data_IF_500292878227
#
_entry.id   IF_500292878227
#
_cell.length_a   1.000
_cell.length_b   1.000
_cell.length_c   1.000
_cell.angle_alpha   90.00
_cell.angle_beta   90.00
_cell.angle_gamma   90.00
#
_symmetry.space_group_name_H-M   'P 1'
#
loop_
_entity.id
_entity.type
_entity.pdbx_description
1 polymer ?
#
# COMPACT_ATOMS: atom_id res chain seq x y z
N UNK A 1 5.19 -37.32 -41.74
CA UNK A 1 4.88 -36.95 -40.67
C UNK A 1 5.26 -35.24 -40.17
N UNK A 2 4.74 -34.20 -40.00
CA UNK A 2 4.29 -33.21 -40.11
C UNK A 2 4.21 -32.47 -38.77
N UNK A 3 5.42 -32.36 -38.03
CA UNK A 3 5.59 -32.41 -36.34
C UNK A 3 4.48 -30.72 -36.31
N UNK A 4 3.52 -30.87 -35.13
CA UNK A 4 2.58 -29.97 -34.77
C UNK A 4 3.50 -28.86 -34.71
N UNK A 5 1.96 -27.69 -34.95
CA UNK A 5 2.79 -26.16 -35.89
C UNK A 5 4.03 -25.94 -34.50
N UNK A 6 4.59 -24.93 -35.60
CA UNK A 6 6.03 -24.38 -34.09
C UNK A 6 5.10 -23.21 -33.26
N UNK A 7 4.67 -23.63 -32.39
CA UNK A 7 4.05 -22.47 -31.43
C UNK A 7 5.35 -21.12 -30.57
N UNK A 8 6.92 -21.55 -31.44
CA UNK A 8 7.90 -20.61 -30.78
C UNK A 8 7.36 -19.35 -31.18
N UNK A 9 7.18 -19.19 -32.45
CA UNK A 9 6.57 -18.03 -33.02
C UNK A 9 5.58 -17.40 -32.19
N UNK A 10 4.66 -17.46 -32.20
CA UNK A 10 3.51 -16.66 -31.20
C UNK A 10 3.67 -16.87 -30.04
N UNK A 11 5.08 -17.28 -29.25
CA UNK A 11 5.27 -17.70 -27.71
C UNK A 11 6.18 -16.14 -28.09
N UNK A 12 7.07 -16.42 -28.77
CA UNK A 12 7.90 -14.80 -29.26
C UNK A 12 7.31 -13.80 -29.34
N UNK A 13 6.46 -13.46 -29.66
CA UNK A 13 5.56 -12.41 -30.29
C UNK A 13 4.74 -11.70 -28.78
N UNK A 14 4.43 -13.18 -28.03
CA UNK A 14 4.10 -12.65 -26.85
C UNK A 14 4.95 -12.47 -25.67
N UNK A 15 5.90 -12.32 -25.42
CA UNK A 15 7.02 -11.93 -24.94
C UNK A 15 7.88 -10.75 -25.52
N UNK A 16 7.71 -10.59 -26.41
CA UNK A 16 8.03 -8.86 -26.96
C UNK A 16 6.85 -8.09 -26.52
N UNK A 17 5.69 -8.20 -26.73
CA UNK A 17 4.66 -7.64 -26.35
C UNK A 17 4.51 -7.33 -24.95
N UNK A 18 5.12 -8.83 -23.92
CA UNK A 18 5.16 -8.31 -22.58
C UNK A 18 6.40 -7.61 -22.09
N UNK A 19 7.21 -7.39 -23.17
CA UNK A 19 8.51 -6.50 -22.89
C UNK A 19 8.35 -5.21 -23.09
N UNK A 20 7.52 -5.06 -23.93
CA UNK A 20 7.09 -3.45 -24.55
C UNK A 20 6.27 -2.87 -23.67
N UNK A 21 5.14 -3.86 -22.61
CA UNK A 21 4.18 -3.35 -21.94
C UNK A 21 5.00 -2.68 -20.59
N UNK A 22 6.31 -3.70 -20.61
CA UNK A 22 6.61 -3.43 -19.34
C UNK A 22 7.65 -1.80 -19.18
N UNK A 23 7.76 -1.70 -20.51
CA UNK A 23 8.63 -0.09 -20.48
C UNK A 23 7.63 0.66 -21.05
N UNK A 24 6.40 0.92 -21.91
CA UNK A 24 5.38 1.34 -21.75
C UNK A 24 5.56 2.66 -19.93
N UNK A 25 5.02 3.96 -20.29
CA UNK A 25 4.93 4.91 -19.01
C UNK A 25 3.60 4.09 -19.08
N UNK A 26 3.37 3.86 -17.63
CA UNK A 26 2.17 3.45 -16.67
C UNK A 26 1.22 4.49 -17.16
N UNK A 27 0.38 4.00 -17.54
CA UNK A 27 -1.10 4.55 -17.64
C UNK A 27 -1.68 4.08 -16.02
N UNK A 28 -2.42 4.68 -15.48
CA UNK A 28 -3.09 4.50 -14.07
C UNK A 28 -4.21 3.77 -14.50
N UNK A 29 -4.81 3.00 -13.42
CA UNK A 29 -5.70 2.16 -13.96
C UNK A 29 -7.11 3.09 -13.08
N UNK A 30 -8.17 2.72 -13.59
CA UNK A 30 -9.14 3.54 -12.83
C UNK A 30 -9.20 2.93 -11.13
N UNK A 31 -8.71 2.41 -10.65
CA UNK A 31 -8.64 1.71 -9.62
C UNK A 31 -7.44 2.22 -8.70
N UNK A 32 -6.31 2.96 -9.69
CA UNK A 32 -5.18 3.29 -8.84
C UNK A 32 -5.64 4.90 -9.39
N UNK A 33 -6.13 5.36 -9.89
CA UNK A 33 -6.69 6.74 -9.92
C UNK A 33 -7.49 7.03 -9.07
N UNK A 34 -8.96 6.05 -8.48
CA UNK A 34 -9.42 6.21 -7.54
C UNK A 34 -8.63 5.92 -6.30
N UNK A 35 -7.61 5.25 -6.13
CA UNK A 35 -6.72 4.76 -4.42
C UNK A 35 -5.57 6.60 -4.87
N UNK A 36 -5.41 7.10 -5.58
CA UNK A 36 -5.45 8.55 -5.96
C UNK A 36 -5.85 9.43 -4.91
N UNK A 37 -6.82 9.66 -6.03
CA UNK A 37 -7.67 10.57 -5.29
C UNK A 37 -8.36 10.67 -4.25
N UNK A 38 -8.47 9.53 -3.58
CA UNK A 38 -8.53 8.97 -1.96
C UNK A 38 -7.71 9.29 -1.17
N UNK A 39 -6.27 8.90 -2.17
CA UNK A 39 -5.44 9.32 -0.47
C UNK A 39 -4.92 10.70 -0.92
N UNK A 40 -4.99 12.07 -1.97
CA UNK A 40 -5.31 13.12 -1.71
C UNK A 40 -6.15 13.53 -0.93
N UNK A 41 -7.54 13.16 -1.03
CA UNK A 41 -8.56 13.68 -0.21
C UNK A 41 -8.15 13.41 1.60
N UNK A 42 -7.34 12.31 1.80
CA UNK A 42 -6.69 12.30 3.03
C UNK A 42 -5.79 12.65 3.35
N UNK A 43 -4.86 13.14 2.72
CA UNK A 43 -3.78 14.67 2.55
C UNK A 43 -4.33 15.67 2.89
N UNK A 44 -5.53 16.17 2.33
CA UNK A 44 -6.35 17.26 2.49
C UNK A 44 -7.07 17.47 3.43
N UNK A 45 -8.24 16.77 3.65
CA UNK A 45 -8.33 16.61 5.15
C UNK A 45 -9.17 14.83 5.61
N UNK A 46 -7.83 14.82 6.88
CA UNK A 46 -7.19 13.47 7.34
C UNK A 46 -8.64 13.16 7.49
N UNK A 47 -9.24 14.18 8.86
CA UNK A 47 -10.65 13.52 9.15
C UNK A 47 -11.39 12.75 8.23
N UNK A 48 -11.85 12.92 6.79
CA UNK A 48 -12.61 13.21 5.91
C UNK A 48 -11.83 10.72 6.09
N UNK A 49 -10.97 10.24 6.56
CA UNK A 49 -11.19 9.03 6.94
C UNK A 49 -12.34 8.24 7.23
N UNK A 50 -12.18 7.10 6.22
CA UNK A 50 -13.57 6.25 6.04
C UNK A 50 -13.39 5.36 7.18
N UNK A 51 -13.78 4.67 8.05
CA UNK A 51 -13.53 3.36 8.67
C UNK A 51 -12.62 2.42 7.81
N UNK A 52 -12.99 2.23 6.77
CA UNK A 52 -12.15 1.25 6.06
C UNK A 52 -10.61 1.79 6.06
N UNK A 53 -10.58 2.90 5.92
CA UNK A 53 -8.92 3.17 5.68
C UNK A 53 -8.88 3.10 7.03
N UNK A 54 -9.27 3.58 8.18
CA UNK A 54 -8.90 2.83 9.92
C UNK A 54 -8.69 1.85 9.58
N UNK A 55 -9.67 0.87 9.26
CA UNK A 55 -9.34 -0.69 9.42
C UNK A 55 -8.09 -1.23 8.32
N UNK A 56 -7.72 -0.45 7.70
CA UNK A 56 -6.47 -0.97 6.38
C UNK A 56 -5.08 -0.66 7.43
N UNK A 57 -4.97 0.90 8.42
CA UNK A 57 -4.30 1.70 9.29
C UNK A 57 -3.99 0.20 10.31
N UNK A 58 -4.68 0.07 10.93
CA UNK A 58 -5.25 -0.92 12.17
C UNK A 58 -4.19 -1.83 12.07
N UNK A 59 -4.88 -2.52 10.47
CA UNK A 59 -4.15 -4.08 10.49
C UNK A 59 -2.67 -4.10 9.79
N UNK A 60 -2.29 -2.91 9.24
CA UNK A 60 -1.18 -2.76 8.70
C UNK A 60 0.31 -2.77 10.41
N UNK A 61 -0.29 -1.50 10.88
CA UNK A 61 0.01 -1.37 12.01
C UNK A 61 0.52 -2.66 13.09
N UNK A 62 -0.57 -3.78 12.90
CA UNK A 62 -0.72 -4.77 13.66
C UNK A 62 0.60 -5.56 12.90
N UNK A 63 0.48 -5.78 11.61
CA UNK A 63 1.72 -6.53 11.03
C UNK A 63 2.72 -5.96 11.42
N UNK A 64 2.69 -5.14 11.81
CA UNK A 64 4.55 -3.97 11.63
C UNK A 64 5.01 -4.12 13.11
N UNK A 65 4.23 -3.99 14.13
CA UNK A 65 4.46 -4.69 15.83
C UNK A 65 4.69 -5.88 15.88
N UNK A 66 3.80 -7.11 15.15
CA UNK A 66 4.05 -8.40 15.43
C UNK A 66 5.50 -8.77 14.84
N UNK A 67 6.13 -8.15 13.34
CA UNK A 67 6.86 -8.11 12.75
C UNK A 67 8.17 -7.26 13.76
N UNK A 68 7.81 -6.92 14.74
CA UNK A 68 9.41 -5.44 15.55
C UNK A 68 9.60 -4.64 14.61
N UNK A 69 8.99 -3.90 13.63
CA UNK A 69 9.19 -2.79 12.97
C UNK A 69 8.62 -1.64 13.36
N UNK A 70 9.07 -1.12 14.79
CA UNK A 70 8.64 0.07 15.43
C UNK A 70 8.43 1.48 14.81
N UNK A 71 10.18 1.38 14.11
CA UNK A 71 10.51 2.64 13.32
C UNK A 71 9.61 2.95 12.23
N UNK A 72 8.98 1.85 11.16
CA UNK A 72 8.14 2.34 10.15
C UNK A 72 7.00 2.41 10.86
N UNK A 73 6.56 1.93 12.40
CA UNK A 73 5.21 2.43 12.72
C UNK A 73 5.08 3.73 13.09
N UNK A 74 6.69 4.24 13.16
CA UNK A 74 6.15 5.84 13.98
C UNK A 74 6.96 7.03 12.85
N UNK A 75 7.49 6.34 11.79
CA UNK A 75 7.56 7.77 10.43
C UNK A 75 6.49 7.07 9.48
N UNK A 76 5.40 6.66 9.65
CA UNK A 76 4.20 6.22 9.28
C UNK A 76 2.89 7.47 9.96
N UNK A 77 3.17 6.95 11.32
CA UNK A 77 2.67 7.94 12.30
C UNK A 77 2.75 9.79 12.47
N UNK A 78 3.99 9.74 12.29
CA UNK A 78 4.48 11.23 11.98
C UNK A 78 4.36 11.84 10.52
N UNK A 79 3.84 11.05 10.05
CA UNK A 79 3.13 11.32 8.42
C UNK A 79 1.24 11.37 8.69
N UNK A 80 0.75 11.25 9.36
CA UNK A 80 -1.06 10.87 10.04
C UNK A 80 -1.05 11.73 10.56
N UNK A 81 -2.31 12.91 10.62
CA UNK A 81 -2.71 13.99 11.58
C UNK A 81 -3.14 13.20 12.51
N UNK A 82 -2.51 13.86 13.64
CA UNK A 82 -2.75 13.61 14.77
C UNK A 82 -4.05 12.89 15.53
N UNK A 83 -5.05 13.74 15.28
CA UNK A 83 -6.50 13.38 15.41
C UNK A 83 -6.85 12.18 15.08
N UNK A 84 -6.61 11.82 14.01
CA UNK A 84 -6.92 10.58 13.39
C UNK A 84 -6.61 8.94 14.05
N UNK A 85 -5.00 9.40 14.57
CA UNK A 85 -4.06 8.22 15.38
C UNK A 85 -5.07 8.58 16.84
N UNK A 86 -5.20 9.36 17.41
CA UNK A 86 -5.81 10.06 19.25
C UNK A 86 -7.29 9.22 18.70
N UNK A 87 -7.79 9.55 17.59
CA UNK A 87 -9.65 9.36 17.70
C UNK A 87 -9.76 7.62 17.98
N UNK A 88 -8.88 6.87 16.78
CA UNK A 88 -8.92 5.25 17.15
C UNK A 88 -7.78 4.96 18.13
N UNK A 89 -8.63 4.31 19.34
CA UNK A 89 -7.88 3.60 20.48
C UNK A 89 -7.04 2.55 19.90
N UNK A 90 -7.31 1.40 18.93
CA UNK A 90 -5.95 0.55 18.86
C UNK A 90 -5.14 1.50 18.62
N UNK A 91 -4.85 2.62 17.00
CA UNK A 91 -4.09 2.89 16.72
C UNK A 91 -3.27 3.87 17.79
N UNK A 92 -4.09 4.64 18.80
CA UNK A 92 -3.34 5.21 19.86
C UNK A 92 -2.28 4.45 20.80
N UNK A 93 -2.86 3.12 21.13
CA UNK A 93 -2.35 1.92 21.80
C UNK A 93 -1.09 1.45 21.11
N UNK A 94 -1.11 1.22 19.98
CA UNK A 94 -0.26 0.78 18.95
C UNK A 94 1.15 1.87 18.83
N UNK A 95 0.65 2.89 18.50
CA UNK A 95 1.62 4.11 18.81
C UNK A 95 2.64 4.04 19.72
N UNK A 96 2.11 4.02 21.09
CA UNK A 96 2.25 4.32 22.39
C UNK A 96 3.22 3.00 22.40
N UNK A 97 2.98 2.03 22.07
CA UNK A 97 3.69 0.16 21.97
C UNK A 97 4.81 0.72 21.23
N UNK A 98 5.09 0.96 20.16
CA UNK A 98 6.10 1.61 19.29
C UNK A 98 6.83 2.53 19.73
N UNK A 99 6.19 3.40 20.62
CA UNK A 99 7.15 4.74 21.21
C UNK A 99 7.91 4.09 22.49
N UNK A 100 7.44 3.08 22.98
CA UNK A 100 8.05 2.25 24.23
C UNK A 100 9.48 1.20 23.63
N UNK A 101 8.56 0.75 22.77
CA UNK A 101 10.07 -0.41 22.10
C UNK A 101 11.11 0.13 21.61
N UNK A 102 10.92 1.61 21.14
CA UNK A 102 12.19 2.45 20.64
C UNK A 102 12.96 2.82 22.07
N UNK A 103 12.43 2.90 22.83
CA UNK A 103 12.95 3.25 24.02
C UNK A 103 13.38 2.70 25.01
N UNK A 104 13.70 1.12 24.86
CA UNK A 104 13.89 0.16 25.74
C UNK A 104 15.03 -0.56 24.80
#
# INVERSE_FOLDING_TARGET
>A
MTLPGDAAAPLRRVAELRALCLRLPHVPTPGEITRLARFETLVAAPAAATRRDIEALVAGWTRWWREARAEALLEMAAGLPAALVQEDRRLASLLVAAKKAMLS
#
